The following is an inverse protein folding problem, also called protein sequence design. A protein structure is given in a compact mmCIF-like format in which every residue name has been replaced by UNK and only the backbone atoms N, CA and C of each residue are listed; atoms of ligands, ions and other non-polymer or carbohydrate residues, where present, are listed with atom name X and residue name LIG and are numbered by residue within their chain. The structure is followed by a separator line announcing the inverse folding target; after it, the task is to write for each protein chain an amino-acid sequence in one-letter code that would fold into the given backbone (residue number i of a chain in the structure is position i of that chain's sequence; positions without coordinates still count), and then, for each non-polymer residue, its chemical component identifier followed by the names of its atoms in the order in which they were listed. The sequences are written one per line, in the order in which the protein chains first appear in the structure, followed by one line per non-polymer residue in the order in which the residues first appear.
data_IF_518786721237
#
_entry.id   IF_518786721237
#
_cell.length_a   1.000
_cell.length_b   1.000
_cell.length_c   1.000
_cell.angle_alpha   90.00
_cell.angle_beta   90.00
_cell.angle_gamma   90.00
#
_symmetry.space_group_name_H-M   'P 1'
#
loop_
_entity.id
_entity.type
_entity.pdbx_description
1 polymer ?
#
# COMPACT_ATOMS: atom_id res chain seq x y z
N UNK A 1 -5.23 7.30 17.53
CA UNK A 1 -3.36 7.16 17.47
C UNK A 1 -3.49 6.09 15.99
N UNK A 2 -2.97 6.35 15.19
CA UNK A 2 -2.26 5.42 13.61
C UNK A 2 -2.14 4.17 14.26
N UNK A 3 -2.44 3.19 13.70
CA UNK A 3 -2.21 1.95 14.22
C UNK A 3 -0.76 1.85 13.69
N UNK A 4 -0.14 2.18 12.21
CA UNK A 4 0.93 2.44 12.03
C UNK A 4 2.11 2.71 13.35
N UNK A 5 1.65 3.55 13.77
CA UNK A 5 2.56 4.54 14.78
C UNK A 5 2.71 3.06 16.08
N UNK A 6 2.12 2.13 16.42
CA UNK A 6 2.44 0.99 17.75
C UNK A 6 3.74 0.28 17.02
N UNK A 7 4.72 1.15 17.37
CA UNK A 7 5.89 0.02 16.83
C UNK A 7 6.48 0.00 18.57
N UNK A 8 7.23 -0.86 18.77
CA UNK A 8 8.19 -0.87 19.77
C UNK A 8 9.24 -0.01 19.84
N UNK A 9 9.86 0.62 20.97
CA UNK A 9 10.56 1.27 21.11
C UNK A 9 12.07 1.02 20.53
N UNK A 10 12.18 -0.16 20.52
CA UNK A 10 13.36 -0.91 19.66
C UNK A 10 13.90 -0.67 18.29
N UNK A 11 12.31 -0.82 17.86
CA UNK A 11 12.01 -1.46 16.56
C UNK A 11 12.14 0.08 15.46
N UNK A 12 11.72 1.91 16.26
CA UNK A 12 11.70 2.95 16.02
C UNK A 12 12.50 3.25 14.80
N UNK A 13 12.74 3.34 13.51
CA UNK A 13 13.69 4.30 12.73
C UNK A 13 13.55 5.84 13.03
N UNK A 14 14.06 6.41 13.21
CA UNK A 14 14.48 7.97 13.11
C UNK A 14 13.76 8.41 11.51
N UNK A 15 12.87 9.44 11.95
CA UNK A 15 12.32 10.14 10.80
C UNK A 15 12.65 11.74 10.96
N UNK A 16 12.96 12.29 12.26
CA UNK A 16 13.04 13.72 12.07
C UNK A 16 15.06 14.32 12.51
N UNK A 17 15.05 15.54 12.34
CA UNK A 17 15.86 16.18 13.12
C UNK A 17 15.87 16.39 14.69
N UNK A 18 17.20 16.09 15.53
CA UNK A 18 17.34 15.90 16.81
C UNK A 18 16.22 17.51 17.20
N UNK A 19 15.87 17.52 17.99
CA UNK A 19 15.42 18.69 19.06
C UNK A 19 13.53 18.89 17.78
N UNK A 20 13.12 18.34 17.01
CA UNK A 20 11.80 18.37 16.10
C UNK A 20 10.64 18.11 17.19
N UNK A 21 9.84 19.36 16.48
CA UNK A 21 8.55 19.39 17.39
C UNK A 21 7.64 18.19 17.14
N UNK A 22 6.50 17.90 18.15
CA UNK A 22 5.84 17.14 17.99
C UNK A 22 4.64 17.01 16.49
N UNK A 23 4.90 18.55 16.26
CA UNK A 23 4.28 18.97 15.29
C UNK A 23 4.32 18.90 14.19
N UNK A 24 6.02 19.52 13.92
CA UNK A 24 6.85 18.56 12.49
C UNK A 24 6.95 17.65 12.48
N UNK A 25 6.92 16.83 13.42
CA UNK A 25 7.09 15.40 13.21
C UNK A 25 6.14 14.48 12.29
N UNK A 26 4.60 15.14 12.71
CA UNK A 26 3.55 14.70 12.68
C UNK A 26 3.46 15.06 11.36
N UNK A 27 3.68 16.51 10.51
CA UNK A 27 3.30 16.97 9.42
C UNK A 27 4.30 16.14 8.66
N UNK A 28 5.66 15.71 8.80
CA UNK A 28 6.08 14.85 7.99
C UNK A 28 5.62 13.55 7.35
N UNK A 29 4.93 13.24 7.87
CA UNK A 29 3.81 11.92 8.13
C UNK A 29 4.59 10.88 8.76
N UNK A 30 5.09 11.44 10.09
CA UNK A 30 5.68 10.52 10.76
C UNK A 30 5.27 10.55 12.35
N UNK A 31 5.46 9.52 12.97
CA UNK A 31 4.79 9.21 14.44
C UNK A 31 5.44 10.25 15.85
N UNK A 32 5.21 10.81 16.58
CA UNK A 32 5.69 11.47 17.34
C UNK A 32 5.52 10.43 18.70
N UNK A 33 6.36 9.99 19.56
CA UNK A 33 6.48 9.34 20.98
C UNK A 33 7.71 9.85 21.87
N UNK A 34 7.48 10.50 22.74
CA UNK A 34 8.73 11.14 23.41
C UNK A 34 8.61 10.53 24.87
N UNK A 35 7.53 9.29 24.95
CA UNK A 35 7.98 8.83 27.07
C UNK A 35 8.62 7.13 26.79
N UNK A 36 9.49 7.40 25.69
CA UNK A 36 10.56 6.41 26.20
C UNK A 36 12.15 7.25 25.84
N UNK A 37 12.77 7.66 26.81
CA UNK A 37 14.22 7.99 26.33
C UNK A 37 15.14 7.32 25.88
N UNK A 38 16.20 7.53 25.47
CA UNK A 38 17.22 6.80 24.38
C UNK A 38 16.79 6.34 23.07
N UNK A 39 15.50 6.81 22.75
CA UNK A 39 15.02 6.26 21.14
C UNK A 39 14.67 7.04 20.62
N UNK A 40 14.02 6.99 19.40
CA UNK A 40 13.87 8.17 18.86
C UNK A 40 12.36 8.69 18.82
N UNK A 41 12.28 9.72 19.41
CA UNK A 41 11.00 10.39 19.14
C UNK A 41 10.13 10.86 18.13
N UNK A 42 10.72 10.87 16.77
CA UNK A 42 9.51 11.13 15.85
C UNK A 42 10.50 9.87 15.30
N UNK A 43 9.67 8.75 14.55
CA UNK A 43 9.83 7.92 14.02
C UNK A 43 8.68 7.51 12.72
N UNK A 44 9.53 6.51 12.00
CA UNK A 44 8.58 6.40 10.10
C UNK A 44 7.90 4.92 11.41
N UNK A 45 6.54 5.45 10.06
CA UNK A 45 5.39 4.80 10.86
C UNK A 45 5.64 3.04 10.16
N UNK A 46 4.79 2.19 10.45
CA UNK A 46 4.76 0.78 9.75
C UNK A 46 4.69 1.01 8.24
N UNK A 47 5.15 0.22 7.65
CA UNK A 47 4.78 0.66 5.90
C UNK A 47 3.26 0.02 6.03
N UNK A 48 2.57 0.73 5.47
CA UNK A 48 1.39 -0.07 5.22
C UNK A 48 1.26 -1.53 4.47
N UNK A 49 0.59 -2.18 4.96
CA UNK A 49 0.71 -3.78 4.19
C UNK A 49 -0.51 -3.30 3.22
N UNK A 50 -0.53 -3.94 1.88
CA UNK A 50 -1.51 -4.01 0.70
C UNK A 50 -1.54 -5.08 0.27
N UNK A 51 -3.06 -5.66 -0.32
CA UNK A 51 -2.75 -6.75 -0.49
C UNK A 51 -3.42 -6.78 -2.22
N UNK A 52 -2.77 -7.35 -3.11
CA UNK A 52 -3.23 -7.52 -4.15
C UNK A 52 -4.26 -8.49 -4.57
N UNK A 53 -5.45 -7.95 -5.25
CA UNK A 53 -6.56 -8.76 -5.95
C UNK A 53 -6.95 -9.08 -7.19
N UNK A 54 -7.63 -9.32 -7.66
CA UNK A 54 -8.17 -9.13 -9.18
C UNK A 54 -9.95 -9.15 -9.09
N UNK A 55 -10.09 -7.17 -8.91
CA UNK A 55 -11.56 -7.33 -8.94
C UNK A 55 -12.44 -8.07 -9.63
N UNK A 56 -13.60 -8.79 -9.12
CA UNK A 56 -14.17 -9.33 -9.02
C UNK A 56 -15.31 -8.65 -10.37
N UNK A 57 -15.91 -7.63 -9.65
CA UNK A 57 -16.75 -7.19 -10.38
C UNK A 57 -16.04 -6.29 -11.64
N UNK A 58 -17.08 -6.95 -13.00
CA UNK A 58 -16.65 -6.21 -14.57
C UNK A 58 -16.18 -5.06 -14.80
N UNK A 59 -17.06 -4.01 -14.08
CA UNK A 59 -17.06 -2.65 -14.09
C UNK A 59 -15.66 -1.76 -13.59
N UNK A 60 -15.30 -3.01 -12.53
CA UNK A 60 -14.06 -1.88 -11.78
C UNK A 60 -12.73 -2.65 -12.41
N UNK A 61 -12.77 -3.37 -13.56
CA UNK A 61 -11.63 -3.74 -14.26
C UNK A 61 -11.39 -2.71 -15.75
N UNK A 62 -9.67 -2.40 -14.75
CA UNK A 62 -9.20 -1.38 -15.93
C UNK A 62 -8.39 -2.44 -16.82
N UNK A 63 -8.96 -2.14 -18.32
CA UNK A 63 -7.59 -3.16 -19.17
C UNK A 63 -6.18 -3.00 -19.68
N UNK A 64 -5.66 -4.28 -18.83
CA UNK A 64 -4.42 -4.61 -19.40
C UNK A 64 -3.51 -5.05 -20.25
N UNK A 65 -4.64 -6.00 -21.25
CA UNK A 65 -4.14 -6.65 -22.58
C UNK A 65 -4.83 -5.24 -23.81
N UNK A 66 -5.05 -6.57 -24.74
CA UNK A 66 -5.67 -6.35 -25.75
C UNK A 66 -6.58 -7.47 -26.42
N UNK A 67 -7.46 -7.19 -27.04
CA UNK A 67 -8.41 -8.00 -27.44
C UNK A 67 -7.95 -8.88 -28.48
N UNK A 68 -8.42 -10.31 -28.22
CA UNK A 68 -7.74 -11.30 -28.58
C UNK A 68 -6.71 -12.06 -27.82
N UNK A 69 -6.22 -11.41 -26.37
CA UNK A 69 -5.33 -11.60 -25.77
C UNK A 69 -5.48 -13.25 -24.69
N UNK A 70 -4.43 -13.90 -24.96
CA UNK A 70 -4.71 -15.60 -24.42
C UNK A 70 -4.75 -15.47 -22.97
N UNK A 71 -5.01 -16.05 -21.82
CA UNK A 71 -5.26 -16.01 -20.18
C UNK A 71 -3.47 -16.25 -20.28
N UNK A 72 -2.77 -16.95 -20.88
CA UNK A 72 -1.27 -17.01 -20.29
C UNK A 72 -0.93 -15.85 -20.65
N UNK A 73 -0.49 -15.44 -21.82
CA UNK A 73 0.15 -14.25 -22.17
C UNK A 73 -0.49 -12.85 -21.04
N UNK A 74 -1.84 -12.71 -20.65
CA UNK A 74 -2.30 -11.74 -19.76
C UNK A 74 -1.74 -11.84 -18.57
N UNK A 75 -1.18 -13.52 -17.95
CA UNK A 75 -0.67 -13.28 -16.45
C UNK A 75 0.86 -13.38 -16.56
N UNK A 76 1.20 -13.75 -17.90
CA UNK A 76 3.15 -13.41 -17.79
C UNK A 76 3.31 -11.87 -17.87
N UNK A 77 1.83 -11.14 -18.21
CA UNK A 77 2.00 -9.28 -18.16
C UNK A 77 1.75 -9.05 -16.72
N UNK A 78 1.48 -10.09 -15.41
CA UNK A 78 1.36 -9.96 -14.34
C UNK A 78 0.13 -9.18 -14.25
N UNK A 79 -0.89 -9.49 -14.74
CA UNK A 79 -2.50 -8.91 -14.62
C UNK A 79 -3.37 -10.33 -14.57
N UNK A 80 -4.82 -9.96 -14.15
CA UNK A 80 -5.63 -10.48 -13.86
C UNK A 80 -6.51 -10.89 -15.59
N UNK A 81 -6.81 -12.25 -15.40
CA UNK A 81 -7.61 -12.63 -16.55
C UNK A 81 -8.99 -13.37 -15.96
N UNK A 82 -10.07 -12.74 -17.35
CA UNK A 82 -11.37 -13.61 -16.76
C UNK A 82 -12.28 -12.71 -18.38
N UNK A 83 -12.58 -14.16 -18.55
CA UNK A 83 -13.14 -14.04 -19.94
C UNK A 83 -14.68 -13.87 -19.92
N UNK A 84 -14.94 -12.92 -19.10
CA UNK A 84 -16.48 -12.97 -18.69
C UNK A 84 -16.74 -12.09 -18.06
N UNK A 85 -18.21 -11.44 -18.06
CA UNK A 85 -18.99 -10.96 -19.15
C UNK A 85 -18.15 -10.41 -20.30
N UNK A 86 -19.00 -10.32 -21.58
CA UNK A 86 -18.42 -9.65 -22.63
C UNK A 86 -18.86 -8.49 -22.89
N UNK A 87 -18.33 -7.09 -23.70
CA UNK A 87 -18.22 -6.18 -23.41
C UNK A 87 -17.08 -5.33 -22.31
N UNK A 88 -16.30 -6.38 -21.72
CA UNK A 88 -15.71 -5.28 -20.43
C UNK A 88 -13.93 -6.13 -20.77
N UNK A 89 -12.70 -5.73 -20.47
CA UNK A 89 -12.38 -5.96 -20.35
C UNK A 89 -11.68 -7.41 -20.18
N UNK A 90 -11.05 -8.30 -20.41
CA UNK A 90 -11.16 -9.66 -19.68
C UNK A 90 -9.71 -10.10 -19.47
N UNK A 91 -8.54 -9.40 -20.03
CA UNK A 91 -7.15 -8.78 -19.57
C UNK A 91 -7.67 -7.45 -18.40
N UNK A 92 -7.24 -7.62 -17.41
CA UNK A 92 -6.92 -6.40 -16.50
C UNK A 92 -6.25 -6.66 -14.98
N UNK A 93 -5.88 -5.25 -14.68
CA UNK A 93 -4.80 -4.97 -13.15
C UNK A 93 -5.49 -5.55 -12.14
N UNK A 94 -5.11 -6.05 -11.61
CA UNK A 94 -5.21 -5.87 -10.09
C UNK A 94 -5.70 -4.98 -9.33
N UNK A 95 -5.99 -4.53 -8.46
CA UNK A 95 -6.78 -3.59 -7.78
C UNK A 95 -5.51 -3.96 -6.13
N UNK A 96 -6.04 -3.04 -5.30
CA UNK A 96 -4.44 -2.56 -4.28
C UNK A 96 -5.82 -2.44 -3.04
N UNK A 97 -6.01 -2.99 -2.01
CA UNK A 97 -6.71 -2.55 -0.59
C UNK A 97 -5.60 -2.60 0.60
N UNK A 98 -5.68 -1.52 1.25
CA UNK A 98 -4.85 -1.57 2.62
C UNK A 98 -5.06 -2.59 3.67
N UNK A 99 -4.10 -3.45 4.19
CA UNK A 99 -4.80 -4.58 5.68
C UNK A 99 -4.82 -3.91 6.42
#
# INVERSE_FOLDING_TARGET
ARCQCKIAPRDRRNCGYPGISAAECRRAGCCFNASVPAMPWCFSPKPKKVKKFCPTDPHARRNCGFPGITATECERRGCCFRAHPAGVPWCFYHRMVEE
#
